data_IF_851437056367
#
_entry.id   IF_851437056367
#
_cell.length_a   1.000
_cell.length_b   1.000
_cell.length_c   1.000
_cell.angle_alpha   90.00
_cell.angle_beta   90.00
_cell.angle_gamma   90.00
#
_symmetry.space_group_name_H-M   'P 1'
#
loop_
_entity.id
_entity.type
_entity.pdbx_description
1 polymer ?
#
# COMPACT_ATOMS: atom_id res chain seq x y z
N UNK A 1 23.45 10.40 11.09
CA UNK A 1 22.18 10.79 10.28
C UNK A 1 21.15 9.89 10.75
N UNK A 2 20.31 10.20 11.81
CA UNK A 2 18.92 9.09 12.32
C UNK A 2 18.07 9.97 12.41
N UNK A 3 17.38 9.65 11.71
CA UNK A 3 15.64 10.14 12.01
C UNK A 3 14.29 9.10 11.54
N UNK A 4 14.66 8.23 11.79
CA UNK A 4 13.93 7.32 11.62
C UNK A 4 13.25 6.08 13.13
N UNK A 5 13.09 6.90 13.79
CA UNK A 5 12.70 6.48 15.14
C UNK A 5 11.42 7.17 15.82
N UNK A 6 10.77 7.34 16.13
CA UNK A 6 9.44 7.68 17.32
C UNK A 6 8.22 8.03 17.01
N UNK A 7 7.46 7.43 15.62
CA UNK A 7 5.89 7.93 15.62
C UNK A 7 5.02 6.23 15.08
N UNK A 8 5.37 5.32 15.66
CA UNK A 8 4.92 4.10 15.33
C UNK A 8 3.82 3.52 16.82
N UNK A 9 3.66 4.34 17.43
CA UNK A 9 3.55 3.98 19.12
C UNK A 9 2.44 4.86 19.62
N UNK A 10 1.31 5.58 18.86
CA UNK A 10 0.10 6.44 19.51
C UNK A 10 -1.03 6.19 18.31
N UNK A 11 -1.96 4.87 18.56
CA UNK A 11 -2.90 5.07 18.59
C UNK A 11 -4.30 5.21 17.46
N UNK A 12 -4.09 4.18 16.49
CA UNK A 12 -5.58 3.09 16.39
C UNK A 12 -5.10 1.96 15.86
N UNK A 13 -5.13 0.82 16.46
CA UNK A 13 -5.07 -0.22 15.15
C UNK A 13 -6.22 -0.15 13.81
N UNK A 14 -6.13 0.76 12.81
CA UNK A 14 -6.85 0.35 11.75
C UNK A 14 -6.32 -1.32 11.47
N UNK A 15 -7.30 -1.64 10.46
CA UNK A 15 -6.75 -3.15 9.87
C UNK A 15 -5.31 -2.88 9.15
N UNK A 16 -4.72 -3.07 9.17
CA UNK A 16 -2.91 -2.85 8.72
C UNK A 16 -3.10 -3.01 7.24
N UNK A 17 -3.75 -3.00 6.63
CA UNK A 17 -4.17 -3.41 5.17
C UNK A 17 -2.50 -3.18 4.35
N UNK A 18 -2.03 -2.31 4.88
CA UNK A 18 -0.77 -1.91 4.07
C UNK A 18 0.43 -1.86 5.18
N UNK A 19 1.67 -1.73 4.35
CA UNK A 19 3.24 -1.63 4.57
C UNK A 19 4.28 -1.08 3.78
N UNK A 20 4.95 -0.18 4.38
CA UNK A 20 6.18 0.37 3.10
C UNK A 20 6.69 -1.37 2.60
N UNK A 21 7.24 -1.27 1.14
CA UNK A 21 7.74 -2.06 0.34
C UNK A 21 6.83 -3.22 0.07
N UNK A 22 5.57 -3.04 0.00
CA UNK A 22 4.29 -4.13 -0.23
C UNK A 22 4.27 -3.66 -1.27
N UNK A 23 3.78 -4.62 -2.04
CA UNK A 23 3.63 -4.56 -3.91
C UNK A 23 1.76 -4.30 -3.29
N UNK A 24 1.09 -3.57 -4.32
CA UNK A 24 -0.09 -3.42 -4.33
C UNK A 24 -0.36 -3.34 -5.65
N UNK A 25 -1.66 -3.69 -6.60
CA UNK A 25 -2.15 -4.12 -7.58
C UNK A 25 -3.30 -2.99 -7.44
N UNK A 26 -3.54 -2.15 -8.25
CA UNK A 26 -4.85 -1.47 -9.06
C UNK A 26 -5.81 -1.81 -9.22
N UNK A 27 -7.01 -1.85 -8.89
CA UNK A 27 -7.99 -2.64 -9.68
C UNK A 27 -8.31 -2.30 -11.20
N UNK A 28 -8.67 -3.21 -11.85
CA UNK A 28 -8.23 -3.20 -13.15
C UNK A 28 -9.30 -2.03 -14.14
N UNK A 29 -10.85 -2.00 -13.30
CA UNK A 29 -11.34 -0.76 -13.67
C UNK A 29 -10.86 1.04 -13.00
N UNK A 30 -10.15 0.95 -12.69
CA UNK A 30 -9.47 2.47 -11.98
C UNK A 30 -8.06 1.96 -13.18
N UNK A 31 -7.21 1.51 -13.82
CA UNK A 31 -6.65 1.38 -14.55
C UNK A 31 -6.95 0.34 -16.22
N UNK A 32 -7.69 0.76 -16.71
CA UNK A 32 -8.14 0.17 -18.05
C UNK A 32 -7.41 -0.19 -19.12
N UNK A 33 -7.11 -1.14 -19.83
CA UNK A 33 -6.59 -1.47 -20.55
C UNK A 33 -4.63 -1.90 -20.25
N UNK A 34 -4.75 -1.64 -19.06
CA UNK A 34 -3.76 -2.43 -18.65
C UNK A 34 -3.17 -3.78 -17.65
N UNK A 35 -2.24 -4.27 -18.05
CA UNK A 35 -2.19 -5.56 -17.45
C UNK A 35 -1.75 -5.67 -16.21
N UNK A 36 -1.47 -6.87 -15.10
CA UNK A 36 -1.58 -6.91 -13.48
C UNK A 36 -0.85 -6.34 -13.39
N UNK A 37 0.69 -6.29 -14.23
CA UNK A 37 2.07 -5.85 -13.78
C UNK A 37 2.51 -4.93 -13.88
N UNK A 38 1.59 -3.53 -14.68
CA UNK A 38 1.74 -2.37 -15.02
C UNK A 38 1.16 -1.74 -14.01
N UNK A 39 -0.12 -2.51 -13.59
CA UNK A 39 -0.62 -2.12 -12.13
C UNK A 39 -0.48 -2.22 -10.86
N UNK A 40 0.96 -2.80 -10.70
CA UNK A 40 1.23 -3.70 -9.55
C UNK A 40 2.48 -2.47 -9.19
N UNK A 41 2.28 -1.51 -7.40
CA UNK A 41 3.05 -0.84 -7.57
C UNK A 41 3.36 -1.34 -6.00
N UNK A 42 5.00 -0.26 -5.69
CA UNK A 42 5.30 -1.10 -4.09
C UNK A 42 4.39 0.68 -3.49
N UNK A 43 4.64 0.06 -1.96
CA UNK A 43 3.91 1.25 -1.11
C UNK A 43 5.67 1.63 -0.57
N UNK A 44 5.24 3.32 -0.95
CA UNK A 44 6.40 3.95 -0.51
C UNK A 44 6.43 4.15 1.30
N UNK A 45 5.04 4.71 1.34
CA UNK A 45 4.51 5.58 3.06
C UNK A 45 3.58 5.17 3.25
N UNK A 46 2.82 4.90 4.41
CA UNK A 46 1.36 4.75 4.51
C UNK A 46 1.32 5.31 5.54
N UNK A 47 0.37 6.56 5.34
CA UNK A 47 -0.14 7.82 5.97
C UNK A 47 -0.98 7.33 7.26
N UNK A 48 -1.24 8.30 8.02
CA UNK A 48 -1.95 8.01 9.89
C UNK A 48 -3.27 8.31 9.52
N UNK A 49 -3.72 8.46 8.31
CA UNK A 49 -5.44 8.63 7.75
C UNK A 49 -5.58 7.37 6.68
N UNK A 50 -4.90 6.23 6.71
CA UNK A 50 -4.71 4.87 6.06
C UNK A 50 -4.12 5.04 4.47
N UNK A 51 -4.48 6.02 4.16
CA UNK A 51 -4.05 5.89 2.42
C UNK A 51 -2.71 6.21 2.44
N UNK A 52 -1.99 5.27 1.01
CA UNK A 52 -0.90 5.64 0.69
C UNK A 52 0.01 6.23 -0.29
N UNK A 53 1.22 6.21 -0.44
CA UNK A 53 2.26 7.14 -1.44
C UNK A 53 2.58 5.68 -2.16
N UNK A 54 2.79 6.06 -3.34
CA UNK A 54 3.32 4.58 -3.83
C UNK A 54 4.80 5.01 -4.61
N UNK A 55 5.57 4.04 -4.76
CA UNK A 55 6.88 4.83 -5.52
C UNK A 55 6.39 4.88 -6.93
N UNK A 56 7.25 5.36 -7.65
CA UNK A 56 6.45 6.15 -9.53
C UNK A 56 5.04 6.41 -10.03
N UNK A 57 4.59 6.64 -8.56
CA UNK A 57 2.98 6.66 -9.66
C UNK A 57 2.40 8.11 -8.08
N UNK A 58 2.17 9.20 -8.57
CA UNK A 58 1.63 9.98 -8.05
C UNK A 58 0.50 9.97 -7.05
N UNK A 59 0.63 10.94 -6.03
CA UNK A 59 -0.97 10.93 -5.35
C UNK A 59 -0.89 10.30 -4.12
N UNK A 60 -2.06 9.90 -3.43
CA UNK A 60 -2.22 9.57 -2.59
C UNK A 60 -3.96 8.71 -2.82
N UNK A 61 -3.53 7.26 -2.67
CA UNK A 61 -4.39 6.07 -2.77
C UNK A 61 -4.93 4.90 -1.48
N UNK A 62 -6.09 5.11 -1.59
CA UNK A 62 -7.23 4.36 -0.69
C UNK A 62 -6.96 2.65 -0.68
N UNK A 63 -7.04 2.03 0.20
CA UNK A 63 -7.50 0.84 0.11
C UNK A 63 -8.29 0.01 -1.05
N UNK A 64 -9.51 0.77 -1.11
CA UNK A 64 -10.69 0.33 -1.98
C UNK A 64 -10.52 0.50 -3.51
N UNK A 65 -8.87 1.17 -3.93
CA UNK A 65 -8.79 1.12 -5.08
C UNK A 65 -7.60 -0.05 -5.84
N UNK A 66 -7.36 -0.51 -4.47
CA UNK A 66 -6.72 -2.47 -5.04
C UNK A 66 -7.17 -3.36 -4.90
N UNK A 67 -6.77 -4.09 -5.40
CA UNK A 67 -7.26 -5.52 -5.63
C UNK A 67 -7.06 -5.98 -4.44
N UNK A 68 -8.00 -7.22 -3.84
CA UNK A 68 -7.61 -7.13 -2.31
C UNK A 68 -6.19 -8.37 -1.92
N UNK A 69 -5.51 -7.97 -1.25
CA UNK A 69 -4.43 -8.46 -0.79
C UNK A 69 -4.74 -9.77 0.11
N UNK A 70 -4.55 -11.02 -0.61
CA UNK A 70 -4.57 -12.06 -0.28
C UNK A 70 -3.59 -12.54 0.70
N UNK A 71 -3.58 -12.03 1.73
CA UNK A 71 -2.43 -12.85 2.96
C UNK A 71 -2.68 -14.59 2.73
N UNK A 72 -2.36 -15.26 1.81
CA UNK A 72 -1.88 -16.13 1.89
C UNK A 72 -0.29 -16.54 2.76
N UNK A 73 -0.49 -16.87 4.16
CA UNK A 73 0.98 -17.05 4.41
C UNK A 73 1.06 -18.15 3.97
N UNK A 74 2.55 -17.73 3.41
CA UNK A 74 3.19 -19.13 2.51
C UNK A 74 4.00 -19.47 4.24
N UNK A 75 3.75 -20.48 5.03
CA UNK A 75 4.17 -21.16 5.96
C UNK A 75 5.07 -22.27 5.41
N UNK A 76 5.89 -21.70 5.13
CA UNK A 76 7.50 -22.91 4.88
C UNK A 76 8.31 -22.10 6.22
#
# INVERSE_FOLDING_TARGET
MGFFKNFYRKIVRPSVWARPEMAVTFRAEIMPGKNRLERTFKIREVLPNGRVILYEFPGEHRESAFEPVNFKRENT
#
